data_IF_389500567414
#
_entry.id   IF_389500567414
#
_cell.length_a   1.000
_cell.length_b   1.000
_cell.length_c   1.000
_cell.angle_alpha   90.00
_cell.angle_beta   90.00
_cell.angle_gamma   90.00
#
_symmetry.space_group_name_H-M   'P 1'
#
loop_
_entity.id
_entity.type
_entity.pdbx_description
1 polymer ?
#
# COMPACT_ATOMS: atom_id res chain seq x y z
N UNK A 1 -1.24 3.10 16.34
CA UNK A 1 -0.65 2.02 16.47
C UNK A 1 -1.59 0.74 16.81
N UNK A 2 -2.20 0.29 17.80
CA UNK A 2 -3.22 -0.22 17.86
C UNK A 2 -4.07 -0.97 17.03
N UNK A 3 -4.89 0.11 16.64
CA UNK A 3 -5.40 -0.22 15.43
C UNK A 3 -5.40 -1.00 14.33
N UNK A 4 -4.07 -0.62 13.85
CA UNK A 4 -3.02 -1.33 13.05
C UNK A 4 -2.92 -3.04 13.31
N UNK A 5 -2.69 -3.19 14.96
CA UNK A 5 -2.57 -4.06 15.25
C UNK A 5 -3.42 -5.12 15.43
N UNK A 6 -4.68 -4.81 15.50
CA UNK A 6 -6.06 -5.35 15.70
C UNK A 6 -6.01 -5.64 14.16
N UNK A 7 -5.99 -4.87 12.95
CA UNK A 7 -6.03 -5.59 11.49
C UNK A 7 -4.93 -6.66 11.21
N UNK A 8 -3.80 -6.37 11.87
CA UNK A 8 -2.99 -7.71 11.67
C UNK A 8 -3.14 -8.51 12.34
N UNK A 9 -3.90 -9.05 13.33
CA UNK A 9 -3.67 -9.97 14.64
C UNK A 9 -4.95 -10.55 13.71
N UNK A 10 -6.37 -9.94 13.19
CA UNK A 10 -7.39 -10.68 12.08
C UNK A 10 -6.49 -11.52 11.13
N UNK A 11 -5.83 -10.62 11.00
CA UNK A 11 -5.01 -11.40 9.30
C UNK A 11 -4.31 -12.23 9.27
N UNK A 12 -3.53 -12.05 10.48
CA UNK A 12 -2.66 -12.87 10.12
C UNK A 12 -2.51 -13.65 11.51
N UNK A 13 -3.47 -13.72 12.94
CA UNK A 13 -3.70 -14.67 13.58
C UNK A 13 -2.51 -14.07 14.79
N UNK A 14 -1.55 -15.23 15.11
CA UNK A 14 -0.69 -14.84 16.01
C UNK A 14 0.48 -14.15 15.44
N UNK A 15 0.56 -13.09 15.69
CA UNK A 15 1.62 -12.30 14.51
C UNK A 15 3.25 -12.54 15.01
N UNK A 16 3.40 -13.26 16.31
CA UNK A 16 4.90 -14.00 16.64
C UNK A 16 4.89 -15.24 15.58
N UNK A 17 3.98 -15.58 14.89
CA UNK A 17 3.69 -16.88 14.25
C UNK A 17 3.11 -16.75 12.75
N UNK A 18 2.78 -15.20 12.41
CA UNK A 18 1.94 -14.85 10.94
C UNK A 18 1.88 -16.10 10.66
N UNK A 19 0.07 -16.02 10.12
CA UNK A 19 -0.29 -16.74 8.91
C UNK A 19 -0.68 -16.08 7.56
N UNK A 20 0.19 -16.06 6.49
CA UNK A 20 -0.07 -16.06 5.01
C UNK A 20 -1.47 -16.12 4.16
N UNK A 21 -1.88 -17.06 4.64
CA UNK A 21 -2.84 -17.78 4.28
C UNK A 21 -4.00 -17.09 3.60
N UNK A 22 -4.35 -16.10 4.62
CA UNK A 22 -5.67 -14.77 4.13
C UNK A 22 -5.21 -14.13 2.63
N UNK A 23 -3.96 -14.14 2.21
CA UNK A 23 -3.90 -13.17 1.18
C UNK A 23 -4.38 -14.22 0.06
N UNK A 24 -4.05 -14.90 -0.06
CA UNK A 24 -4.39 -16.10 -0.92
C UNK A 24 -6.33 -16.11 -0.86
N UNK A 25 -6.78 -15.50 0.19
CA UNK A 25 -8.37 -15.77 0.20
C UNK A 25 -8.63 -14.61 -0.37
N UNK A 26 -7.84 -13.46 0.26
CA UNK A 26 -7.96 -12.08 -0.75
C UNK A 26 -7.54 -11.71 -1.83
N UNK A 27 -6.32 -12.36 -2.44
CA UNK A 27 -6.59 -12.54 -3.96
C UNK A 27 -7.85 -13.57 -4.70
N UNK A 28 -8.75 -14.06 -4.30
CA UNK A 28 -9.64 -14.68 -4.88
C UNK A 28 -10.63 -13.76 -5.02
N UNK A 29 -11.00 -13.44 -3.25
CA UNK A 29 -12.54 -12.62 -3.53
C UNK A 29 -12.27 -11.42 -3.76
N UNK A 30 -10.68 -10.67 -4.36
CA UNK A 30 -10.79 -8.92 -4.88
C UNK A 30 -11.52 -8.03 -4.36
N UNK A 31 -10.95 -7.61 -2.58
CA UNK A 31 -11.74 -7.10 -2.08
C UNK A 31 -11.92 -5.05 -2.63
N UNK A 32 -10.88 -5.43 -3.45
CA UNK A 32 -10.53 -3.64 -3.89
C UNK A 32 -11.19 -3.70 -5.27
N UNK A 33 -11.50 -4.90 -6.12
CA UNK A 33 -12.13 -4.67 -7.42
C UNK A 33 -12.77 -3.23 -8.02
N UNK A 34 -13.91 -3.38 -7.17
CA UNK A 34 -15.04 -1.64 -7.26
C UNK A 34 -13.89 -0.72 -7.45
N UNK A 35 -12.92 -0.57 -6.38
CA UNK A 35 -12.33 0.68 -6.32
C UNK A 35 -11.63 0.45 -7.36
N UNK A 36 -10.63 -0.29 -8.23
CA UNK A 36 -9.97 -0.43 -8.75
C UNK A 36 -10.71 -0.14 -10.22
N UNK A 37 -11.83 -0.56 -10.49
CA UNK A 37 -12.66 -0.92 -11.38
C UNK A 37 -13.29 1.12 -11.87
N UNK A 38 -13.46 1.75 -10.71
CA UNK A 38 -13.45 3.33 -10.80
C UNK A 38 -12.36 3.73 -11.07
N UNK A 39 -11.22 3.72 -10.30
CA UNK A 39 -9.95 3.92 -11.13
C UNK A 39 -9.31 3.80 -12.49
N UNK A 40 -9.94 2.62 -13.06
CA UNK A 40 -9.80 2.60 -14.44
C UNK A 40 -10.70 3.31 -15.45
N UNK A 41 -11.57 4.16 -14.80
CA UNK A 41 -12.33 4.83 -15.74
C UNK A 41 -12.39 6.05 -16.05
N UNK A 42 -10.87 6.18 -14.91
CA UNK A 42 -10.35 7.98 -14.90
C UNK A 42 -9.07 7.35 -15.14
N UNK A 43 -8.19 6.50 -15.10
CA UNK A 43 -6.92 6.66 -15.67
C UNK A 43 -6.24 5.28 -16.01
N UNK A 44 -5.21 5.00 -16.26
CA UNK A 44 -4.61 3.76 -17.39
C UNK A 44 -4.11 3.05 -15.69
N UNK A 45 -4.95 1.68 -15.50
CA UNK A 45 -4.19 1.15 -14.61
C UNK A 45 -3.68 -0.12 -14.67
N UNK A 46 -2.28 -0.11 -14.28
CA UNK A 46 -1.58 -1.53 -14.36
C UNK A 46 -1.46 -1.99 -13.20
N UNK A 47 -1.67 -3.55 -13.31
CA UNK A 47 -1.87 -4.22 -11.86
C UNK A 47 0.00 -5.12 -11.69
N UNK A 48 0.45 -4.41 -10.87
CA UNK A 48 1.49 -5.37 -10.74
C UNK A 48 1.65 -5.84 -9.07
N UNK A 49 0.88 -6.32 -8.76
CA UNK A 49 0.32 -7.39 -7.47
C UNK A 49 1.45 -8.52 -7.20
N UNK A 50 2.21 -9.01 -6.96
CA UNK A 50 2.97 -10.00 -6.56
C UNK A 50 2.27 -11.30 -5.41
N UNK A 51 2.37 -12.34 -6.04
CA UNK A 51 1.19 -13.15 -5.42
C UNK A 51 1.75 -14.22 -4.42
N UNK A 52 3.38 -14.30 -4.71
CA UNK A 52 3.93 -14.87 -4.04
C UNK A 52 4.61 -14.10 -2.66
N UNK A 53 5.25 -13.16 -2.77
CA UNK A 53 5.88 -12.28 -1.36
C UNK A 53 4.81 -11.18 -0.87
N UNK A 54 4.10 -11.01 -1.80
CA UNK A 54 3.14 -9.63 -0.65
C UNK A 54 1.95 -10.42 -0.16
N UNK A 55 1.36 -8.88 0.59
CA UNK A 55 0.01 -8.84 1.44
C UNK A 55 -0.57 -7.61 0.95
N UNK A 56 -0.50 -7.38 0.45
CA UNK A 56 -1.08 -5.79 -0.58
C UNK A 56 -1.32 -6.38 -2.20
N UNK A 57 -1.99 -5.36 -3.04
CA UNK A 57 -2.64 -5.72 -4.08
C UNK A 57 -1.60 -4.24 -4.77
N UNK A 58 -1.26 -4.25 -5.68
CA UNK A 58 0.04 -2.96 -6.29
C UNK A 58 -0.57 -2.68 -7.33
N UNK A 59 -0.72 -1.57 -7.75
CA UNK A 59 -1.49 -1.01 -9.00
C UNK A 59 -0.25 0.39 -9.34
N UNK A 60 0.30 0.43 -10.98
CA UNK A 60 0.64 1.85 -11.30
C UNK A 60 -0.83 2.36 -11.82
N UNK A 61 -0.86 4.11 -11.47
CA UNK A 61 -2.03 4.29 -12.02
C UNK A 61 -1.36 5.63 -12.69
N UNK A 62 -1.84 6.11 -14.02
CA UNK A 62 -1.24 7.07 -14.77
C UNK A 62 -2.37 7.64 -15.67
N UNK A 63 -2.33 8.79 -15.92
CA UNK A 63 -3.24 9.66 -16.76
C UNK A 63 -3.52 9.17 -18.28
N UNK A 64 -1.92 9.14 -18.78
CA UNK A 64 -0.78 8.62 -20.05
C UNK A 64 0.14 8.21 -19.65
N UNK A 65 0.82 7.17 -21.20
CA UNK A 65 1.89 6.45 -20.70
C UNK A 65 2.96 7.80 -20.19
N UNK A 66 2.73 8.66 -20.83
CA UNK A 66 4.03 10.14 -20.55
C UNK A 66 3.81 11.13 -19.97
N UNK A 67 3.04 11.05 -18.68
CA UNK A 67 2.19 11.29 -17.39
C UNK A 67 3.35 10.89 -16.41
N UNK A 68 3.55 11.69 -15.40
CA UNK A 68 4.15 11.03 -13.67
C UNK A 68 3.45 9.68 -13.47
N UNK A 69 3.70 8.89 -12.65
CA UNK A 69 3.02 7.34 -12.51
C UNK A 69 2.68 7.65 -10.72
N UNK A 70 1.39 7.34 -10.15
CA UNK A 70 1.31 6.83 -9.39
C UNK A 70 2.01 5.53 -8.57
N UNK A 71 2.38 4.99 -7.65
CA UNK A 71 2.24 3.70 -7.56
C UNK A 71 1.33 3.20 -6.38
N UNK A 72 0.25 2.84 -6.43
CA UNK A 72 -0.79 2.46 -5.25
C UNK A 72 -0.54 1.56 -4.98
N UNK A 73 -0.28 1.13 -3.10
CA UNK A 73 -0.61 -0.52 -2.19
C UNK A 73 -1.52 -0.60 -1.69
N UNK A 74 -2.41 -1.84 -1.97
CA UNK A 74 -3.96 -1.40 -1.23
C UNK A 74 -3.22 -2.35 -0.25
N UNK A 75 -3.80 -2.73 1.00
CA UNK A 75 -3.83 -3.81 2.18
C UNK A 75 -4.45 -4.90 2.03
N UNK A 76 -4.06 -5.97 2.09
CA UNK A 76 -4.77 -6.98 2.55
C UNK A 76 -5.50 -7.42 3.91
N UNK A 77 -4.40 -6.97 4.37
CA UNK A 77 -4.89 -6.45 6.08
C UNK A 77 -5.89 -6.30 6.39
N UNK A 78 -5.63 -4.72 6.10
CA UNK A 78 -7.49 -3.64 6.61
C UNK A 78 -7.12 -2.71 5.66
N UNK A 79 -7.84 -1.88 5.93
CA UNK A 79 -8.70 -0.92 4.68
C UNK A 79 -7.83 0.90 4.77
N UNK A 80 -6.26 0.32 4.51
CA UNK A 80 -4.91 0.89 4.49
C UNK A 80 -4.35 0.79 3.16
N UNK A 81 -4.01 2.27 2.75
CA UNK A 81 -3.30 2.08 1.19
C UNK A 81 -2.14 3.14 1.78
N UNK A 82 -1.37 2.38 0.90
CA UNK A 82 -0.22 3.87 0.73
C UNK A 82 -0.21 4.35 -0.90
N UNK A 83 0.34 5.82 -0.77
CA UNK A 83 0.02 5.99 -2.33
C UNK A 83 1.07 7.37 -2.32
N UNK A 84 1.55 7.31 -3.32
CA UNK A 84 3.02 7.93 -4.09
C UNK A 84 3.17 8.67 -5.44
N UNK A 85 3.77 9.40 -5.44
CA UNK A 85 3.63 9.64 -7.11
C UNK A 85 4.83 10.10 -7.07
N UNK A 86 5.49 9.67 -8.42
CA UNK A 86 6.93 9.76 -9.21
C UNK A 86 7.37 10.09 -9.90
N UNK A 87 8.14 10.85 -10.31
CA UNK A 87 8.67 10.76 -12.25
C UNK A 87 8.66 10.05 -12.74
N UNK A 88 8.55 9.50 -13.83
CA UNK A 88 8.93 8.49 -14.90
C UNK A 88 10.35 7.89 -14.65
N UNK A 89 10.54 6.92 -14.34
CA UNK A 89 11.46 6.03 -13.97
C UNK A 89 12.43 6.46 -12.63
N UNK A 90 11.89 7.42 -11.77
CA UNK A 90 12.53 8.01 -10.57
C UNK A 90 12.91 6.79 -9.55
N UNK A 91 13.46 6.47 -8.49
CA UNK A 91 13.58 5.99 -7.45
C UNK A 91 12.10 6.40 -6.28
N UNK A 92 12.12 5.72 -5.85
CA UNK A 92 10.30 6.17 -4.82
C UNK A 92 11.50 6.72 -3.17
N UNK A 93 11.02 8.54 -3.19
CA UNK A 93 11.66 8.88 -2.13
C UNK A 93 10.23 9.32 -0.90
N UNK A 94 10.98 9.43 0.36
CA UNK A 94 10.13 9.55 1.39
C UNK A 94 8.59 10.87 1.26
N UNK A 95 9.43 11.78 0.16
CA UNK A 95 8.55 13.08 0.08
C UNK A 95 7.66 13.12 -1.36
N UNK A 96 7.80 11.62 -1.79
CA UNK A 96 6.21 11.04 -3.13
C UNK A 96 5.69 10.74 -2.16
N UNK A 97 5.22 10.92 -1.10
CA UNK A 97 4.02 10.01 -0.46
C UNK A 97 2.99 11.13 -0.09
N UNK A 98 1.99 10.74 -0.71
CA UNK A 98 0.46 11.52 -0.91
C UNK A 98 -0.45 11.19 -0.01
N UNK A 99 -0.45 11.99 0.71
CA UNK A 99 -1.85 11.55 1.39
C UNK A 99 -2.95 12.63 1.43
N UNK A 100 -2.46 13.51 0.77
CA UNK A 100 -3.91 14.51 0.22
C UNK A 100 -3.15 15.84 -1.15
N UNK A 101 -4.19 16.70 -0.68
CA UNK A 101 -4.27 17.36 -2.39
C UNK A 101 -2.62 18.42 -1.76
N UNK A 102 -2.08 18.81 -2.64
CA UNK A 102 -1.27 20.13 -2.72
C UNK A 102 -1.14 20.64 -3.96
N UNK A 103 -0.64 21.86 -3.68
CA UNK A 103 -1.01 22.89 -4.96
C UNK A 103 0.00 22.05 -6.34
N UNK A 104 1.23 21.03 -6.32
CA UNK A 104 1.80 20.67 -7.52
C UNK A 104 1.37 19.24 -7.87
N UNK A 105 0.13 19.11 -7.46
CA UNK A 105 -0.93 17.76 -7.83
C UNK A 105 -2.19 17.60 -8.72
N UNK A 106 -1.46 17.08 -10.14
CA UNK A 106 -2.36 17.36 -11.07
C UNK A 106 -3.90 16.96 -10.69
N UNK A 107 -4.85 17.19 -11.14
CA UNK A 107 -6.31 17.26 -11.10
C UNK A 107 -6.72 16.25 -10.85
N UNK A 108 -6.36 15.26 -11.71
CA UNK A 108 -6.86 13.30 -11.57
C UNK A 108 -6.49 12.85 -10.47
N UNK A 109 -5.13 13.71 -9.31
CA UNK A 109 -4.56 13.03 -8.00
C UNK A 109 -5.87 13.26 -6.78
N UNK A 110 -6.74 14.60 -7.44
CA UNK A 110 -7.59 14.69 -6.30
C UNK A 110 -8.65 13.88 -6.41
N UNK A 111 -8.88 13.31 -7.65
CA UNK A 111 -9.85 12.49 -8.24
C UNK A 111 -9.77 11.19 -7.33
N UNK A 112 -8.03 10.61 -7.85
CA UNK A 112 -7.55 9.37 -6.59
C UNK A 112 -8.19 9.56 -5.41
N UNK A 113 -7.86 10.19 -4.70
CA UNK A 113 -7.98 10.61 -3.10
C UNK A 113 -9.29 10.81 -3.02
N UNK A 114 -10.03 11.24 -3.63
CA UNK A 114 -11.49 11.04 -3.30
C UNK A 114 -11.99 9.71 -3.65
N UNK A 115 -11.70 8.87 -4.35
CA UNK A 115 -11.86 7.52 -4.70
C UNK A 115 -11.94 7.01 -3.63
N UNK A 116 -10.37 6.75 -3.17
CA UNK A 116 -10.16 5.89 -2.18
C UNK A 116 -10.67 6.65 -0.88
N UNK A 117 -11.11 7.55 -0.51
CA UNK A 117 -11.66 8.22 0.93
C UNK A 117 -13.70 7.64 0.96
N UNK A 118 -14.02 7.63 -0.81
CA UNK A 118 -15.33 7.02 -0.77
C UNK A 118 -15.07 5.89 -0.73
N UNK A 119 -14.02 5.08 -0.69
CA UNK A 119 -13.77 3.24 -0.54
C UNK A 119 -13.02 2.53 1.10
N UNK A 120 -13.54 4.19 1.72
CA UNK A 120 -13.58 3.70 2.88
C UNK A 120 -11.85 3.98 3.69
N UNK A 121 -11.14 3.93 2.80
CA UNK A 121 -8.89 3.38 2.27
C UNK A 121 -8.87 4.63 3.14
N UNK A 122 -8.16 4.76 4.60
CA UNK A 122 -6.89 5.20 4.85
C UNK A 122 -5.86 5.18 4.81
N UNK A 123 -5.83 6.37 3.69
CA UNK A 123 -4.14 6.95 3.78
C UNK A 123 -3.13 6.80 4.69
N UNK A 124 -2.01 6.16 4.36
CA UNK A 124 -1.15 6.00 5.12
C UNK A 124 -0.26 7.34 4.88
N UNK A 125 0.71 8.18 6.00
CA UNK A 125 1.59 8.81 5.72
C UNK A 125 3.49 8.00 5.82
N UNK A 126 4.39 8.90 5.11
CA UNK A 126 5.52 8.27 4.96
C UNK A 126 6.09 7.83 6.44
N UNK A 127 5.46 8.79 7.54
CA UNK A 127 6.08 8.80 8.98
C UNK A 127 5.00 7.17 9.76
N UNK A 128 3.90 7.13 9.37
CA UNK A 128 3.28 5.76 9.69
C UNK A 128 4.09 4.63 9.19
N UNK A 129 4.25 4.99 7.96
CA UNK A 129 4.78 3.59 7.04
C UNK A 129 6.00 2.89 7.78
N UNK A 130 6.84 3.98 8.09
CA UNK A 130 8.47 3.81 8.61
C UNK A 130 8.20 3.31 10.66
N UNK A 131 7.12 3.52 10.75
CA UNK A 131 6.68 3.35 12.45
C UNK A 131 7.59 1.67 12.44
N UNK A 132 7.68 1.58 13.13
CA UNK A 132 8.57 0.16 13.30
C UNK A 132 7.51 -0.88 14.23
N UNK A 133 6.95 -2.01 14.33
CA UNK A 133 6.32 -2.45 14.72
C UNK A 133 7.01 -3.86 15.68
N UNK A 134 6.87 -3.70 17.29
CA UNK A 134 7.34 -4.62 18.07
C UNK A 134 6.28 -5.97 18.27
N UNK A 135 7.07 -7.05 18.81
CA UNK A 135 5.86 -8.71 18.34
C UNK A 135 5.48 -9.11 17.24
N UNK A 136 6.08 -8.27 15.82
CA UNK A 136 5.55 -8.77 14.65
C UNK A 136 6.95 -10.29 14.51
N UNK A 137 6.74 -10.99 13.83
CA UNK A 137 8.16 -11.88 14.08
C UNK A 137 7.68 -12.07 12.00
N UNK A 138 8.50 -11.87 11.31
CA UNK A 138 8.14 -12.18 9.64
C UNK A 138 8.88 -13.66 9.75
N UNK A 139 8.25 -14.17 8.63
CA UNK A 139 9.11 -15.30 8.43
C UNK A 139 10.21 -15.86 8.19
N UNK A 140 11.20 -14.60 8.31
CA UNK A 140 12.37 -15.11 8.12
C UNK A 140 13.28 -14.83 8.96
N UNK A 141 12.44 -14.45 10.22
CA UNK A 141 13.02 -14.43 11.44
C UNK A 141 13.40 -12.78 11.74
N UNK A 142 12.91 -12.06 11.30
CA UNK A 142 13.23 -10.63 11.66
C UNK A 142 12.08 -10.00 13.02
N UNK A 143 12.29 -9.13 13.79
CA UNK A 143 11.47 -9.24 14.92
C UNK A 143 11.44 -7.41 14.80
N UNK A 144 12.04 -6.77 14.04
CA UNK A 144 11.41 -5.29 14.00
C UNK A 144 11.49 -5.23 12.61
N UNK A 145 10.17 -4.79 11.97
CA UNK A 145 9.55 -4.35 11.13
C UNK A 145 8.70 -3.06 11.21
N UNK A 146 8.74 -2.79 9.62
CA UNK A 146 8.04 -1.68 9.12
C UNK A 146 6.98 -1.91 9.36
N UNK A 147 5.79 -0.44 9.80
CA UNK A 147 4.23 -1.17 9.40
C UNK A 147 4.13 -1.34 7.95
N UNK A 148 4.92 -1.12 7.24
CA UNK A 148 4.69 -1.02 5.59
C UNK A 148 4.67 -2.42 5.71
N UNK A 149 5.95 -3.04 6.19
CA UNK A 149 6.04 -4.59 5.95
C UNK A 149 5.05 -5.39 6.33
N UNK A 150 4.12 -5.12 7.52
CA UNK A 150 3.05 -5.21 8.01
C UNK A 150 1.98 -5.28 7.39
N UNK A 151 1.81 -4.39 6.59
CA UNK A 151 1.06 -3.97 5.74
C UNK A 151 0.75 -4.11 4.34
N UNK A 152 1.81 -4.67 3.90
CA UNK A 152 2.17 -4.47 2.34
C UNK A 152 3.13 -5.73 1.71
N UNK A 153 3.88 -6.21 2.50
CA UNK A 153 4.28 -6.73 1.74
C UNK A 153 6.38 -7.27 2.85
N UNK A 154 6.94 -8.13 1.92
CA UNK A 154 8.42 -8.43 2.59
C UNK A 154 9.83 -7.94 2.41
N UNK A 155 9.59 -6.88 1.89
CA UNK A 155 10.43 -5.82 1.93
C UNK A 155 9.74 -4.42 2.68
N UNK A 156 10.73 -3.74 3.29
CA UNK A 156 10.89 -2.44 3.82
C UNK A 156 10.48 -1.12 3.28
N UNK A 157 10.05 0.01 3.18
CA UNK A 157 9.61 0.71 2.99
C UNK A 157 10.95 1.02 1.72
N UNK A 158 11.48 1.39 0.63
CA UNK A 158 12.04 1.77 -0.32
C UNK A 158 13.21 2.33 0.34
N UNK A 159 12.88 3.53 0.99
CA UNK A 159 14.21 4.52 1.38
C UNK A 159 14.21 4.24 2.86
N UNK A 160 13.93 3.11 3.51
CA UNK A 160 14.46 3.09 4.99
C UNK A 160 16.06 2.89 4.65
N UNK A 161 16.48 2.12 3.74
CA UNK A 161 18.01 1.78 4.26
C UNK A 161 18.93 2.91 3.64
N UNK A 162 18.25 4.25 2.69
CA UNK A 162 18.93 4.73 1.94
C UNK A 162 19.58 6.03 2.71
N UNK A 163 19.92 5.76 4.53
CA UNK A 163 20.49 6.26 5.30
C UNK A 163 21.78 6.27 5.86
#
# INVERSE_FOLDING_TARGET
MEEFLEHARRAYGDLRKPDYGFFSDALRVRPWEPLVDRLRQLLLVEDWTDREDDVSFSYVLQVSRDSPAWSLWLSAVGPFALLACTAAGAELVRSDVVVGTGPDMPPEGDRVLALLREAGVRLLSAEEVETTVDGFRAWNGRVLVSLFFVLFGETDVPWWHAS
#
